data_IF_433059591753
#
_entry.id   IF_433059591753
#
_cell.length_a   1.000
_cell.length_b   1.000
_cell.length_c   1.000
_cell.angle_alpha   90.00
_cell.angle_beta   90.00
_cell.angle_gamma   90.00
#
_symmetry.space_group_name_H-M   'P 1'
#
loop_
_entity.id
_entity.type
_entity.pdbx_description
1 polymer ?
#
# COMPACT_ATOMS: atom_id res chain seq x y z
N UNK A 1 -4.54 -2.51 18.51
CA UNK A 1 -4.15 -3.86 17.58
C UNK A 1 -3.50 -3.47 16.76
N UNK A 2 -1.75 -3.64 16.19
CA UNK A 2 -1.34 -3.43 15.51
C UNK A 2 -1.76 -4.43 14.19
N UNK A 3 -1.68 -4.06 13.00
CA UNK A 3 -2.12 -4.88 12.28
C UNK A 3 -1.08 -5.95 11.63
N UNK A 4 -1.86 -6.98 11.49
CA UNK A 4 -0.95 -8.72 11.46
C UNK A 4 0.12 -8.27 10.18
N UNK A 5 1.24 -8.93 10.40
CA UNK A 5 2.03 -9.18 8.78
C UNK A 5 1.65 -9.98 8.25
N UNK A 6 0.98 -9.21 6.93
CA UNK A 6 0.61 -10.57 5.72
C UNK A 6 1.78 -11.84 5.56
N UNK A 7 1.19 -12.88 5.68
CA UNK A 7 2.03 -13.78 5.48
C UNK A 7 2.84 -13.68 3.87
N UNK A 8 3.37 -14.83 3.95
CA UNK A 8 4.35 -14.58 2.24
C UNK A 8 3.67 -15.16 1.07
N UNK A 9 2.29 -16.08 1.72
CA UNK A 9 1.76 -16.47 0.91
C UNK A 9 0.76 -15.37 0.65
N UNK A 10 -0.14 -14.65 1.48
CA UNK A 10 -1.04 -13.50 1.27
C UNK A 10 -0.19 -12.34 0.43
N UNK A 11 0.98 -11.83 0.87
CA UNK A 11 1.73 -11.10 -0.08
C UNK A 11 1.36 -11.46 -1.88
N UNK A 12 2.12 -12.89 -2.43
CA UNK A 12 2.30 -13.01 -3.36
C UNK A 12 0.92 -13.49 -3.78
N UNK A 13 -0.24 -13.98 -3.45
CA UNK A 13 -1.65 -13.61 -3.97
C UNK A 13 -2.08 -12.50 -4.19
N UNK A 14 -1.43 -10.89 -3.89
CA UNK A 14 -2.12 -9.74 -4.52
C UNK A 14 -1.28 -9.33 -5.38
N UNK A 15 -0.76 -10.27 -6.42
CA UNK A 15 -0.49 -9.61 -7.68
C UNK A 15 -1.60 -9.64 -8.48
N UNK A 16 -1.55 -8.38 -8.78
CA UNK A 16 -2.54 -7.81 -9.69
C UNK A 16 -3.74 -6.87 -9.01
N UNK A 17 -3.51 -7.15 -7.55
CA UNK A 17 -4.50 -6.27 -6.67
C UNK A 17 -4.29 -4.74 -6.57
N UNK A 18 -5.28 -3.84 -6.81
CA UNK A 18 -5.33 -2.39 -6.80
C UNK A 18 -5.58 -2.02 -4.98
N UNK A 19 -5.47 -0.68 -4.91
CA UNK A 19 -5.18 -0.02 -3.83
C UNK A 19 -6.32 1.25 -3.81
N UNK A 20 -7.11 1.37 -2.93
CA UNK A 20 -8.00 2.39 -3.07
C UNK A 20 -7.62 3.59 -3.50
N UNK A 21 -7.73 4.68 -4.22
CA UNK A 21 -7.60 6.20 -3.91
C UNK A 21 -8.15 6.94 -2.95
N UNK A 22 -6.36 7.90 -2.54
CA UNK A 22 -7.29 8.41 -1.60
C UNK A 22 -7.09 9.93 -1.83
N UNK A 23 -8.43 10.44 -2.39
CA UNK A 23 -8.24 11.76 -3.19
C UNK A 23 -9.72 12.44 -2.53
N UNK A 24 -9.31 13.71 -2.47
CA UNK A 24 -10.35 14.59 -2.14
C UNK A 24 -9.90 16.22 -2.94
N UNK A 25 -11.17 16.95 -3.26
CA UNK A 25 -10.67 18.53 -3.56
C UNK A 25 -10.30 19.05 -2.27
N UNK A 26 -9.04 20.21 -3.13
CA UNK A 26 -8.59 21.32 -1.94
C UNK A 26 -7.38 20.49 -0.86
N UNK A 27 -7.08 19.38 -1.27
CA UNK A 27 -5.25 19.27 -1.27
C UNK A 27 -4.35 19.85 -1.28
N UNK A 28 -3.65 20.01 -0.31
CA UNK A 28 -2.18 20.47 -0.66
C UNK A 28 -1.04 19.65 -1.65
N UNK A 29 -1.42 18.50 -1.80
CA UNK A 29 -0.54 17.66 -2.12
C UNK A 29 -0.88 16.66 -2.00
N UNK A 30 -0.86 15.42 -3.46
CA UNK A 30 -1.13 14.32 -3.71
C UNK A 30 -0.28 13.51 -3.93
N UNK A 31 0.30 12.40 -3.62
CA UNK A 31 1.17 11.45 -3.75
C UNK A 31 0.54 10.27 -4.76
N UNK A 32 1.65 10.52 -5.66
CA UNK A 32 1.33 9.52 -7.20
C UNK A 32 2.59 8.67 -6.98
N UNK A 33 2.46 7.29 -6.69
CA UNK A 33 3.35 6.12 -7.05
C UNK A 33 3.05 5.64 -7.99
N UNK A 34 4.19 4.80 -8.76
CA UNK A 34 4.33 4.00 -9.91
C UNK A 34 2.88 3.05 -10.13
N UNK A 35 3.03 2.07 -9.11
CA UNK A 35 1.97 1.23 -9.16
C UNK A 35 1.94 0.37 -7.65
N UNK A 36 1.02 -0.44 -6.97
CA UNK A 36 0.84 -0.92 -5.57
C UNK A 36 1.97 -2.11 -6.05
N UNK A 37 3.00 -1.90 -5.22
CA UNK A 37 3.51 -3.64 -4.87
C UNK A 37 3.06 -4.41 -3.81
N UNK A 38 3.25 -5.49 -4.03
CA UNK A 38 2.75 -6.65 -3.58
C UNK A 38 2.58 -6.61 -2.37
N UNK A 39 3.13 -6.26 -1.75
CA UNK A 39 2.57 -5.84 0.04
C UNK A 39 1.64 -4.88 0.19
N UNK A 40 1.88 -3.40 -0.39
CA UNK A 40 0.32 -2.41 -0.43
C UNK A 40 -0.94 -3.69 -1.11
N UNK A 41 -0.75 -4.08 -2.17
CA UNK A 41 -1.76 -4.70 -2.38
C UNK A 41 -2.30 -5.63 -1.61
N UNK A 42 -1.40 -6.28 -0.56
CA UNK A 42 -1.46 -7.55 0.19
C UNK A 42 -2.33 -6.58 1.58
N UNK A 43 -2.14 -5.37 2.10
CA UNK A 43 -2.75 -4.76 3.34
C UNK A 43 -3.64 -4.05 2.37
N UNK A 44 -4.06 -3.58 1.99
CA UNK A 44 -4.85 -2.60 1.04
C UNK A 44 -4.40 -0.99 1.29
N UNK A 45 -3.09 -0.55 2.15
CA UNK A 45 -2.51 0.29 2.55
C UNK A 45 -1.27 0.79 1.62
N UNK A 46 -1.24 2.44 1.11
CA UNK A 46 -0.08 2.73 0.34
C UNK A 46 1.38 2.85 1.06
N UNK A 47 2.25 2.26 0.49
CA UNK A 47 3.57 2.43 0.49
C UNK A 47 4.07 1.69 1.85
N UNK A 48 3.31 0.53 2.27
CA UNK A 48 3.23 0.10 3.35
C UNK A 48 3.98 -1.18 3.54
N UNK A 49 4.75 -1.38 2.60
CA UNK A 49 6.46 -2.72 2.63
C UNK A 49 7.08 -1.49 3.74
N UNK A 50 7.57 -2.49 5.03
CA UNK A 50 9.10 -1.63 5.80
C UNK A 50 9.70 -1.51 5.27
N UNK A 51 10.45 -2.17 4.04
CA UNK A 51 11.73 -1.57 3.74
C UNK A 51 11.20 0.13 2.44
N UNK A 52 10.09 0.34 2.08
CA UNK A 52 9.89 1.70 1.45
C UNK A 52 9.98 3.16 2.66
N UNK A 53 10.91 3.74 2.39
CA UNK A 53 11.23 5.19 3.34
C UNK A 53 10.15 5.77 2.98
N UNK A 54 8.61 5.50 2.51
CA UNK A 54 7.65 6.86 2.66
C UNK A 54 7.59 7.48 3.57
N UNK A 55 7.29 6.21 4.91
CA UNK A 55 6.88 6.41 6.16
C UNK A 55 8.10 5.64 6.94
N UNK A 56 8.81 6.89 8.11
CA UNK A 56 9.69 6.60 8.67
C UNK A 56 9.22 6.16 9.83
#
# INVERSE_FOLDING_TARGET
MAPERPTRAVVLAAAGRTVPDVIARGLRVLFCGINPGLYSGATGHHFARPGNRFWP
#
